data_IF_533930654671
#
_entry.id   IF_533930654671
#
_cell.length_a   1.000
_cell.length_b   1.000
_cell.length_c   1.000
_cell.angle_alpha   90.00
_cell.angle_beta   90.00
_cell.angle_gamma   90.00
#
_symmetry.space_group_name_H-M   'P 1'
#
loop_
_entity.id
_entity.type
_entity.pdbx_description
1 polymer ?
#
# COMPACT_ATOMS: atom_id res chain seq x y z
N UNK A 1 11.46 -1.27 -2.51
CA UNK A 1 10.27 -1.05 -3.78
C UNK A 1 9.90 0.50 -3.76
N UNK A 2 9.97 1.19 -4.59
CA UNK A 2 10.40 2.94 -4.89
C UNK A 2 8.84 3.46 -5.03
N UNK A 3 7.63 2.78 -4.60
CA UNK A 3 6.25 3.18 -4.28
C UNK A 3 5.72 3.77 -3.59
N UNK A 4 5.63 4.95 -3.49
CA UNK A 4 4.97 5.97 -2.57
C UNK A 4 3.41 5.66 -2.71
N UNK A 5 2.72 5.80 -1.92
CA UNK A 5 1.31 5.95 -1.97
C UNK A 5 0.90 7.54 -1.37
N UNK A 6 -0.32 8.09 -1.95
CA UNK A 6 -1.44 9.64 -1.47
C UNK A 6 -1.99 9.00 -0.58
N UNK A 7 -1.56 9.95 0.66
CA UNK A 7 -2.71 9.71 1.82
C UNK A 7 -3.84 10.68 1.83
N UNK A 8 -4.87 10.74 1.34
CA UNK A 8 -6.06 11.86 1.29
C UNK A 8 -7.15 11.56 2.42
N UNK A 9 -7.01 12.32 3.51
CA UNK A 9 -8.15 12.79 4.87
C UNK A 9 -8.49 13.88 5.57
N UNK A 10 -9.30 13.92 6.08
CA UNK A 10 -9.43 15.01 7.10
C UNK A 10 -8.51 14.84 8.19
N UNK A 11 -7.41 16.26 8.40
CA UNK A 11 -7.18 16.00 9.75
C UNK A 11 -7.05 15.81 10.92
N UNK A 12 -8.88 16.17 10.90
CA UNK A 12 -9.89 15.48 12.36
C UNK A 12 -10.01 14.30 12.37
N UNK A 13 -9.99 13.25 11.37
CA UNK A 13 -9.83 11.68 11.46
C UNK A 13 -8.02 11.18 11.62
N UNK A 14 -7.07 12.19 12.14
CA UNK A 14 -5.76 11.18 12.08
C UNK A 14 -5.85 10.50 13.31
N UNK A 15 -6.27 10.84 14.53
CA UNK A 15 -5.99 10.12 15.73
C UNK A 15 -7.38 8.62 15.44
N UNK A 16 -8.37 8.93 15.29
CA UNK A 16 -9.29 8.02 14.57
C UNK A 16 -9.29 6.68 13.88
N UNK A 17 -8.36 7.04 13.22
CA UNK A 17 -8.36 5.93 12.02
C UNK A 17 -7.09 6.06 11.35
N UNK A 18 -6.65 7.57 10.99
CA UNK A 18 -5.34 7.82 10.09
C UNK A 18 -3.93 6.83 10.81
N UNK A 19 -3.89 7.52 11.82
CA UNK A 19 -2.36 6.70 12.67
C UNK A 19 -2.53 5.42 12.40
N UNK A 20 -3.66 4.86 12.51
CA UNK A 20 -3.79 3.23 12.80
C UNK A 20 -3.47 2.61 11.37
N UNK A 21 -3.97 3.28 10.23
CA UNK A 21 -3.64 2.92 8.64
C UNK A 21 -1.94 3.41 8.33
N UNK A 22 -1.62 4.46 8.95
CA UNK A 22 -0.06 4.41 8.36
C UNK A 22 1.03 3.71 9.55
N UNK A 23 0.18 3.04 10.78
CA UNK A 23 1.32 2.56 11.19
C UNK A 23 0.92 0.62 10.61
N UNK A 24 0.12 0.44 9.98
CA UNK A 24 0.49 -0.90 9.34
C UNK A 24 0.96 -0.51 8.33
N UNK A 25 0.73 -0.12 7.52
CA UNK A 25 1.36 0.20 5.99
C UNK A 25 2.99 0.84 6.21
N UNK A 26 3.35 1.29 6.91
CA UNK A 26 4.91 1.79 7.40
C UNK A 26 5.71 0.42 8.25
N UNK A 27 4.80 -0.33 8.90
CA UNK A 27 5.37 -1.57 8.89
C UNK A 27 5.71 -2.08 7.75
N UNK A 28 4.80 -2.63 6.84
CA UNK A 28 4.88 -3.08 6.07
C UNK A 28 5.95 -2.49 4.76
N UNK A 29 6.70 -1.20 4.97
CA UNK A 29 7.70 -0.98 4.16
C UNK A 29 7.39 -0.18 2.82
N UNK A 30 6.15 -0.02 2.80
CA UNK A 30 5.25 1.24 2.05
C UNK A 30 5.38 2.44 2.49
N UNK A 31 6.25 3.43 1.76
CA UNK A 31 6.57 4.74 1.92
C UNK A 31 4.73 5.35 1.52
N UNK A 32 4.31 5.71 2.45
CA UNK A 32 2.96 6.98 2.50
C UNK A 32 3.58 8.37 2.37
N UNK A 33 2.85 9.04 1.47
CA UNK A 33 3.44 10.56 1.04
C UNK A 33 2.16 11.17 1.72
N UNK A 34 2.13 11.87 3.10
CA UNK A 34 0.88 13.05 3.42
C UNK A 34 1.29 13.96 3.79
N UNK A 35 0.96 15.26 4.29
CA UNK A 35 1.28 16.33 4.65
C UNK A 35 1.67 17.01 5.58
N UNK A 36 2.61 16.24 6.11
CA UNK A 36 3.53 16.38 7.11
C UNK A 36 5.26 16.01 7.13
N UNK A 37 5.18 15.14 6.21
CA UNK A 37 6.59 14.35 6.64
C UNK A 37 7.57 15.29 6.23
N UNK A 38 7.32 16.11 5.49
CA UNK A 38 8.05 17.60 4.76
C UNK A 38 8.53 18.96 5.73
N UNK A 39 6.97 19.10 6.92
CA UNK A 39 6.84 20.09 7.60
C UNK A 39 7.64 20.15 8.56
N UNK A 40 8.56 20.89 8.64
CA UNK A 40 9.59 21.22 10.46
C UNK A 40 8.62 21.80 11.24
N UNK A 41 8.76 22.07 12.36
CA UNK A 41 8.20 23.32 13.40
C UNK A 41 8.88 24.75 12.70
N UNK A 42 7.64 25.19 12.63
CA UNK A 42 7.82 26.74 12.26
C UNK A 42 7.71 27.08 10.73
N UNK A 43 7.33 26.12 10.22
CA UNK A 43 6.87 26.07 8.21
C UNK A 43 5.71 26.51 8.03
N UNK A 44 5.51 27.36 7.30
CA UNK A 44 3.95 28.06 6.81
C UNK A 44 3.39 26.78 6.39
N UNK A 45 2.00 26.57 6.41
CA UNK A 45 0.94 25.51 6.24
C UNK A 45 0.90 25.83 4.75
N UNK A 46 1.89 25.80 3.80
CA UNK A 46 1.89 25.72 2.48
C UNK A 46 0.89 24.78 1.62
N UNK A 47 -0.12 25.14 1.06
CA UNK A 47 -1.58 24.37 1.10
C UNK A 47 -0.81 23.88 -0.84
N UNK A 48 0.45 24.63 -1.48
CA UNK A 48 0.85 24.59 -2.41
C UNK A 48 1.72 22.80 -3.08
N UNK A 49 1.85 22.25 -1.85
CA UNK A 49 2.79 20.72 -2.01
C UNK A 49 1.51 19.81 -2.41
N UNK A 50 0.45 19.73 -2.57
CA UNK A 50 -0.51 18.36 -2.05
C UNK A 50 -0.73 18.39 -3.84
N UNK A 51 -0.75 19.18 -4.76
CA UNK A 51 -0.39 19.20 -6.23
C UNK A 51 0.75 18.20 -6.93
N UNK A 52 1.76 18.27 -6.47
CA UNK A 52 2.98 17.97 -6.71
C UNK A 52 2.97 16.02 -6.05
N UNK A 53 2.36 16.34 -4.57
CA UNK A 53 2.77 14.74 -3.86
C UNK A 53 1.27 13.66 -4.91
N UNK A 54 0.21 14.15 -5.23
CA UNK A 54 -0.86 13.60 -5.51
C UNK A 54 0.10 13.06 -7.13
N UNK A 55 0.22 13.90 -7.73
CA UNK A 55 0.91 13.90 -9.18
C UNK A 55 2.41 13.09 -8.87
N UNK A 56 3.08 12.86 -7.91
CA UNK A 56 3.96 11.79 -7.89
C UNK A 56 3.50 10.45 -7.74
N UNK A 57 2.29 10.07 -7.37
CA UNK A 57 1.94 8.81 -6.57
C UNK A 57 1.52 8.23 -7.59
N UNK A 58 1.30 7.16 -7.85
CA UNK A 58 0.27 6.01 -8.76
C UNK A 58 -0.72 5.29 -7.76
N UNK A 59 -0.83 5.76 -6.96
CA UNK A 59 -1.60 5.10 -5.92
C UNK A 59 -2.43 6.15 -4.75
N UNK A 60 -3.68 6.18 -4.48
CA UNK A 60 -3.95 6.95 -3.44
C UNK A 60 -5.31 6.35 -2.84
N UNK A 61 -4.80 6.47 -1.17
CA UNK A 61 -5.88 5.72 -0.59
C UNK A 61 -6.73 7.51 -0.05
N UNK A 62 -7.96 7.63 0.05
CA UNK A 62 -9.05 7.93 0.73
C UNK A 62 -9.80 7.65 1.82
N UNK A 63 -9.41 8.20 2.57
CA UNK A 63 -10.50 8.08 4.19
C UNK A 63 -11.62 9.21 3.84
N UNK A 64 -12.61 8.30 3.45
CA UNK A 64 -14.17 9.50 3.20
C UNK A 64 -14.89 9.31 4.39
N UNK A 65 -14.93 10.26 5.38
CA UNK A 65 -15.36 10.48 6.43
C UNK A 65 -16.45 11.71 6.35
N UNK A 66 -17.20 11.76 7.40
CA UNK A 66 -18.04 13.04 7.58
C UNK A 66 -17.30 14.62 7.46
N UNK A 67 -15.88 13.97 8.18
CA UNK A 67 -15.07 15.10 8.54
C UNK A 67 -14.15 15.29 6.95
N UNK A 68 -13.98 14.29 6.32
CA UNK A 68 -13.29 14.76 4.83
C UNK A 68 -14.34 15.55 3.89
N UNK A 69 -15.75 14.99 3.75
CA UNK A 69 -16.99 15.78 3.46
C UNK A 69 -16.70 17.35 3.45
N UNK A 70 -16.64 17.24 4.83
CA UNK A 70 -16.55 19.38 5.44
C UNK A 70 -15.70 19.65 5.05
N UNK A 71 -14.58 18.86 4.55
CA UNK A 71 -12.86 20.15 4.26
C UNK A 71 -12.71 19.96 3.26
N UNK A 72 -12.65 21.12 2.57
CA UNK A 72 -12.55 22.28 1.50
C UNK A 72 -11.06 21.39 0.74
N UNK A 73 -10.32 21.62 1.80
CA UNK A 73 -9.21 21.16 1.46
C UNK A 73 -8.68 19.52 0.99
N UNK A 74 -9.41 18.79 1.67
CA UNK A 74 -9.70 17.42 1.67
C UNK A 74 -10.31 17.02 -0.10
N UNK A 75 -11.26 18.21 0.02
CA UNK A 75 -12.26 18.00 -1.71
C UNK A 75 -11.31 18.32 -2.69
N UNK A 76 -10.75 18.91 -2.53
CA UNK A 76 -9.86 19.65 -3.85
C UNK A 76 -8.81 18.30 -4.22
N UNK A 77 -7.97 17.93 -3.16
CA UNK A 77 -7.35 16.48 -3.14
C UNK A 77 -8.13 15.31 -3.65
N UNK A 78 -9.21 14.90 -3.58
CA UNK A 78 -10.25 14.09 -3.85
C UNK A 78 -10.86 14.34 -5.21
N UNK A 79 -11.00 15.39 -5.55
CA UNK A 79 -10.81 16.32 -7.09
C UNK A 79 -9.72 16.00 -8.48
N UNK A 80 -8.86 16.15 -7.63
CA UNK A 80 -7.64 15.60 -7.96
C UNK A 80 -6.63 14.55 -8.38
N UNK A 81 -7.29 13.67 -7.57
CA UNK A 81 -7.21 11.90 -7.71
C UNK A 81 -8.54 11.15 -8.21
N UNK A 82 -9.18 12.27 -8.42
CA UNK A 82 -10.42 11.85 -9.28
C UNK A 82 -10.13 11.97 -10.93
N UNK A 83 -9.34 13.58 -11.18
CA UNK A 83 -8.61 13.10 -12.55
C UNK A 83 -7.97 12.18 -12.90
N UNK A 84 -6.97 11.81 -12.27
CA UNK A 84 -5.91 10.73 -12.11
C UNK A 84 -6.56 9.58 -12.60
N UNK A 85 -7.63 9.36 -11.43
CA UNK A 85 -8.19 8.31 -11.81
C UNK A 85 -9.21 7.91 -13.30
N UNK A 86 -9.88 8.98 -13.45
CA UNK A 86 -10.70 8.86 -14.97
C UNK A 86 -9.06 8.63 -15.87
N UNK A 87 -8.53 9.35 -15.90
CA UNK A 87 -7.13 8.84 -17.17
C UNK A 87 -6.00 7.70 -16.88
N UNK A 88 -6.91 6.57 -16.27
CA UNK A 88 -5.96 5.81 -15.59
C UNK A 88 -4.63 5.80 -15.01
N UNK A 89 -4.38 6.92 -14.61
CA UNK A 89 -2.85 7.25 -14.32
C UNK A 89 -2.66 7.24 -12.27
N UNK A 90 -4.12 6.79 -11.79
CA UNK A 90 -3.76 6.30 -10.40
C UNK A 90 -4.56 5.26 -10.00
N UNK A 91 -4.47 4.42 -9.27
CA UNK A 91 -4.94 3.24 -8.92
C UNK A 91 -5.59 4.32 -7.32
N UNK A 92 -7.15 4.08 -7.02
CA UNK A 92 -7.85 4.72 -5.66
C UNK A 92 -8.37 3.34 -4.77
N UNK A 93 -8.04 3.51 -3.67
CA UNK A 93 -8.55 2.61 -2.42
C UNK A 93 -9.22 3.03 -1.20
N UNK A 94 -10.26 3.17 -2.32
CA UNK A 94 -11.63 3.83 -1.27
C UNK A 94 -12.08 2.97 0.12
N UNK A 95 -11.60 3.98 1.40
CA UNK A 95 -11.93 3.54 2.61
C UNK A 95 -13.28 4.62 3.31
N UNK A 96 -14.25 4.13 3.37
CA UNK A 96 -15.59 4.59 4.60
C UNK A 96 -15.10 4.35 5.63
N UNK A 97 -15.36 5.58 6.56
CA UNK A 97 -15.12 5.73 7.59
C UNK A 97 -16.35 6.36 8.56
N UNK A 98 -17.04 5.26 9.48
CA UNK A 98 -17.85 5.79 10.02
C UNK A 98 -19.13 6.36 8.77
N UNK A 99 -19.11 6.13 8.28
CA UNK A 99 -20.25 6.33 7.02
C UNK A 99 -20.80 5.49 6.26
N UNK A 100 -21.68 5.01 5.96
CA UNK A 100 -22.60 3.69 4.85
C UNK A 100 -22.38 4.48 3.64
N UNK A 101 -22.26 3.32 2.38
CA UNK A 101 -22.69 3.49 1.30
C UNK A 101 -23.64 4.13 0.86
N UNK A 102 -24.94 3.73 1.45
CA UNK A 102 -26.08 4.43 1.07
C UNK A 102 -26.39 6.11 1.62
N UNK A 103 -25.51 6.38 2.46
CA UNK A 103 -25.42 7.67 2.82
C UNK A 103 -24.44 8.85 1.99
N UNK A 104 -23.66 8.15 1.22
CA UNK A 104 -22.34 8.85 0.25
C UNK A 104 -22.96 10.24 -0.20
N UNK A 105 -22.38 11.30 -0.63
CA UNK A 105 -23.62 12.42 -1.39
C UNK A 105 -22.84 11.85 -3.09
N UNK A 106 -23.58 12.19 -4.01
CA UNK A 106 -23.55 12.02 -5.10
C UNK A 106 -21.87 11.83 -5.79
N UNK A 107 -21.12 13.46 -5.55
CA UNK A 107 -19.73 13.79 -5.88
C UNK A 107 -19.02 12.34 -5.45
N UNK A 108 -19.10 11.59 -4.56
CA UNK A 108 -18.24 10.40 -4.06
C UNK A 108 -19.01 9.31 -4.39
N UNK A 109 -20.20 9.23 -5.33
CA UNK A 109 -20.41 7.52 -5.89
C UNK A 109 -19.53 7.16 -6.75
N UNK A 110 -18.57 7.63 -7.60
CA UNK A 110 -17.98 6.80 -8.30
C UNK A 110 -17.19 5.54 -7.72
N UNK A 111 -16.70 5.75 -6.18
CA UNK A 111 -15.98 4.98 -5.55
C UNK A 111 -16.26 3.49 -5.33
N UNK A 112 -17.99 3.58 -5.16
CA UNK A 112 -18.34 2.70 -5.22
C UNK A 112 -18.71 1.58 -6.27
N UNK A 113 -18.03 2.16 -7.33
CA UNK A 113 -17.79 1.01 -8.51
C UNK A 113 -16.14 0.32 -8.15
N UNK A 114 -15.56 0.76 -7.44
CA UNK A 114 -14.30 0.21 -6.99
C UNK A 114 -14.47 -0.57 -5.45
N UNK A 115 -13.17 -1.52 -5.32
CA UNK A 115 -13.29 -2.36 -4.17
C UNK A 115 -12.73 -1.44 -3.03
N UNK A 116 -14.04 -1.39 -2.24
CA UNK A 116 -13.84 -0.41 -0.92
C UNK A 116 -13.85 -1.20 0.50
N UNK A 117 -13.35 -0.65 1.74
CA UNK A 117 -13.56 -1.28 3.00
C UNK A 117 -14.72 -0.25 3.73
N UNK A 118 -15.64 -0.37 4.00
CA UNK A 118 -16.09 0.05 5.50
C UNK A 118 -15.87 -0.27 6.62
N UNK A 119 -14.56 0.97 7.38
CA UNK A 119 -14.59 1.02 9.02
C UNK A 119 -14.79 1.73 9.86
N UNK A 120 -14.90 1.58 10.91
CA UNK A 120 -15.09 2.15 12.14
C UNK A 120 -14.25 1.95 13.17
N UNK A 121 -14.49 2.62 14.14
CA UNK A 121 -13.01 2.31 15.36
C UNK A 121 -13.18 1.84 15.94
N UNK A 122 -14.11 0.44 16.01
CA UNK A 122 -14.50 -0.54 16.31
C UNK A 122 -14.14 -1.91 15.89
N UNK A 123 -13.50 -1.30 14.40
CA UNK A 123 -13.21 -2.42 13.51
C UNK A 123 -11.43 -1.97 12.88
N UNK A 124 -10.72 -3.44 12.69
CA UNK A 124 -9.28 -3.63 12.48
C UNK A 124 -8.87 -3.26 11.19
N UNK A 125 -8.17 -1.82 10.86
CA UNK A 125 -7.73 -1.15 10.00
C UNK A 125 -7.15 -2.08 9.14
N UNK A 126 -6.04 -3.19 9.68
CA UNK A 126 -4.98 -4.35 9.00
C UNK A 126 -5.36 -4.73 7.98
N UNK A 127 -6.74 -5.20 8.26
CA UNK A 127 -7.40 -6.13 6.43
C UNK A 127 -7.69 -4.93 5.63
N UNK A 128 -7.87 -3.69 5.68
CA UNK A 128 -7.40 -2.59 4.84
C UNK A 128 -6.31 -2.56 4.17
N UNK A 129 -5.16 -2.64 4.89
CA UNK A 129 -3.87 -2.69 5.17
C UNK A 129 -3.11 -3.61 4.19
N UNK A 130 -3.86 -4.57 4.89
CA UNK A 130 -3.57 -6.24 3.21
C UNK A 130 -4.14 -6.19 2.21
N UNK A 131 -5.00 -5.55 2.10
CA UNK A 131 -5.96 -5.86 0.53
C UNK A 131 -4.84 -4.88 -0.22
N UNK A 132 -4.67 -3.52 0.40
CA UNK A 132 -3.71 -2.34 -0.27
C UNK A 132 -2.05 -2.86 -0.34
N UNK A 133 -1.17 -3.61 0.88
CA UNK A 133 -0.09 -4.35 -0.02
C UNK A 133 -0.28 -5.38 -0.89
N UNK A 134 -1.78 -6.25 -0.99
CA UNK A 134 -1.78 -7.49 -1.87
C UNK A 134 -1.60 -6.60 -3.17
N UNK A 135 -2.36 -5.81 -3.48
CA UNK A 135 -2.63 -4.74 -4.76
C UNK A 135 -1.27 -4.31 -4.98
N UNK A 136 -0.67 -3.62 -4.32
CA UNK A 136 0.91 -2.84 -4.97
C UNK A 136 1.49 -3.74 -5.36
N UNK A 137 1.96 -4.72 -4.57
CA UNK A 137 2.92 -5.75 -4.66
C UNK A 137 2.43 -7.02 -5.72
N UNK A 138 1.00 -7.07 -5.93
CA UNK A 138 1.04 -7.72 -7.18
C UNK A 138 1.63 -6.80 -9.01
N UNK A 139 1.07 -5.62 -8.87
CA UNK A 139 1.23 -4.85 -9.45
C UNK A 139 2.98 -4.25 -10.06
N UNK A 140 3.66 -4.63 -8.54
CA UNK A 140 5.02 -4.59 -8.58
C UNK A 140 5.26 -5.83 -9.47
N UNK A 141 4.84 -6.89 -9.08
CA UNK A 141 5.37 -8.22 -9.30
C UNK A 141 5.10 -8.63 -11.22
N UNK A 142 4.15 -7.28 -11.85
CA UNK A 142 4.03 -7.69 -13.18
C UNK A 142 5.12 -6.94 -14.05
N UNK A 143 6.10 -6.02 -13.59
CA UNK A 143 7.60 -5.30 -13.80
C UNK A 143 8.70 -6.65 -13.98
N UNK A 144 8.29 -8.00 -13.57
CA UNK A 144 9.41 -9.00 -13.38
C UNK A 144 8.80 -10.12 -14.45
N UNK A 145 9.95 -10.89 -15.04
CA UNK A 145 9.74 -11.79 -15.92
C UNK A 145 9.19 -13.20 -14.95
N UNK A 146 9.62 -13.27 -14.12
CA UNK A 146 9.19 -14.71 -13.24
C UNK A 146 8.04 -13.78 -12.12
N UNK A 147 6.91 -14.29 -12.32
CA UNK A 147 5.94 -14.10 -11.72
C UNK A 147 5.48 -15.40 -10.17
N UNK A 148 5.56 -16.30 -10.66
CA UNK A 148 5.44 -17.50 -9.70
C UNK A 148 6.49 -18.29 -8.94
N UNK A 149 6.51 -19.17 -7.74
CA UNK A 149 7.44 -19.53 -7.38
C UNK A 149 7.89 -20.43 -8.38
N UNK A 150 6.55 -21.17 -8.72
CA UNK A 150 6.71 -22.49 -9.72
C UNK A 150 7.44 -22.29 -10.84
N UNK A 151 7.45 -20.83 -11.56
CA UNK A 151 8.40 -20.16 -12.97
C UNK A 151 9.34 -20.31 -12.16
N UNK A 152 9.99 -19.90 -11.04
CA UNK A 152 11.47 -19.45 -10.07
C UNK A 152 12.19 -20.90 -10.46
N UNK A 153 11.20 -21.70 -9.57
CA UNK A 153 11.76 -23.23 -9.55
C UNK A 153 12.29 -24.03 -10.63
N UNK A 154 11.22 -24.14 -11.88
CA UNK A 154 11.23 -24.89 -13.51
C UNK A 154 12.35 -23.75 -13.92
N UNK A 155 13.15 -22.70 -13.75
CA UNK A 155 13.66 -21.72 -14.63
C UNK A 155 15.15 -22.28 -13.86
N UNK A 156 15.27 -21.93 -11.97
CA UNK A 156 16.74 -22.11 -11.49
C UNK A 156 16.82 -23.72 -10.93
N UNK A 157 16.35 -25.03 -11.35
CA UNK A 157 16.45 -25.60 -10.84
C UNK A 157 17.64 -26.32 -10.63
N UNK A 158 18.46 -26.03 -12.07
CA UNK A 158 20.19 -26.67 -12.31
C UNK A 158 20.81 -25.48 -11.79
N UNK A 159 20.53 -24.39 -11.34
CA UNK A 159 21.64 -23.56 -11.46
C UNK A 159 22.43 -23.18 -10.03
N UNK A 160 23.76 -23.70 -10.41
CA UNK A 160 24.49 -23.74 -9.57
C UNK A 160 24.62 -22.27 -8.64
N UNK A 161 24.52 -21.08 -9.50
CA UNK A 161 24.79 -19.81 -8.31
C UNK A 161 23.46 -19.57 -7.45
N UNK A 162 21.87 -20.06 -7.79
CA UNK A 162 20.93 -19.74 -6.91
C UNK A 162 20.46 -20.99 -6.24
N UNK A 163 21.75 -22.48 -6.32
CA UNK A 163 21.05 -23.41 -5.51
C UNK A 163 20.51 -23.72 -4.63
N UNK A 164 21.03 -22.76 -3.55
CA UNK A 164 20.38 -22.22 -2.18
C UNK A 164 19.17 -22.41 -1.72
N UNK A 165 18.96 -20.97 -2.45
CA UNK A 165 17.76 -20.26 -2.88
C UNK A 165 16.29 -21.22 -3.29
N UNK A 166 16.66 -22.03 -4.71
CA UNK A 166 16.00 -22.89 -5.38
C UNK A 166 15.62 -24.25 -4.09
N UNK A 167 16.15 -24.71 -3.24
CA UNK A 167 16.35 -25.79 -2.37
C UNK A 167 15.49 -25.32 -1.31
N UNK A 168 16.06 -23.78 -0.84
CA UNK A 168 14.89 -23.16 0.53
C UNK A 168 13.63 -23.13 -0.35
N UNK A 169 13.31 -22.52 -1.11
CA UNK A 169 11.95 -22.06 -2.11
C UNK A 169 11.16 -23.58 -2.23
N UNK A 170 11.97 -24.74 -2.90
CA UNK A 170 11.31 -26.23 -3.10
C UNK A 170 10.71 -26.73 -1.53
N UNK A 171 11.74 -26.30 -0.62
CA UNK A 171 11.85 -26.48 1.01
C UNK A 171 10.21 -26.21 1.60
N UNK A 172 9.97 -24.59 1.15
CA UNK A 172 9.28 -23.89 1.62
C UNK A 172 7.31 -24.47 0.89
N UNK A 173 7.83 -24.91 -0.24
CA UNK A 173 6.81 -25.29 -1.18
C UNK A 173 5.98 -26.75 -0.38
N UNK A 174 7.01 -27.58 0.09
CA UNK A 174 6.79 -28.71 0.25
C UNK A 174 5.94 -28.89 1.98
N UNK A 175 6.13 -27.55 2.94
CA UNK A 175 5.86 -27.08 4.01
C UNK A 175 4.11 -27.44 4.13
N UNK A 176 3.37 -28.19 5.38
CA UNK A 176 1.82 -27.51 5.40
C UNK A 176 1.16 -26.78 5.50
N UNK A 177 0.71 -26.24 4.91
CA UNK A 177 -0.02 -25.00 4.95
C UNK A 177 -0.98 -24.32 6.12
N UNK A 178 -0.78 -25.47 7.12
CA UNK A 178 -1.07 -24.85 8.38
C UNK A 178 -0.05 -24.35 9.20
N UNK A 179 1.33 -24.48 9.03
CA UNK A 179 2.41 -24.54 9.70
C UNK A 179 3.29 -23.29 9.23
N UNK A 180 2.46 -22.31 9.58
CA UNK A 180 2.63 -20.72 9.19
C UNK A 180 3.97 -20.03 9.05
N UNK A 181 4.12 -20.80 10.64
CA UNK A 181 5.69 -20.37 11.66
C UNK A 181 6.85 -20.84 10.72
N UNK A 182 6.76 -21.75 9.68
CA UNK A 182 7.66 -22.48 9.65
C UNK A 182 8.22 -21.80 7.99
N UNK A 183 7.18 -21.77 7.50
CA UNK A 183 6.99 -21.24 6.10
C UNK A 183 7.21 -19.53 5.82
N UNK A 184 6.92 -18.62 7.48
CA UNK A 184 7.53 -17.92 7.31
C UNK A 184 9.05 -17.25 7.55
N UNK A 185 9.48 -18.47 8.84
CA UNK A 185 10.79 -18.50 8.74
C UNK A 185 11.68 -18.91 7.58
N UNK A 186 11.34 -19.47 6.84
CA UNK A 186 12.38 -20.49 5.94
C UNK A 186 12.09 -18.96 4.51
N UNK A 187 11.46 -18.22 4.40
CA UNK A 187 10.77 -17.02 3.45
C UNK A 187 11.95 -16.10 4.11
N UNK A 188 12.61 -15.67 5.45
CA UNK A 188 12.96 -14.86 6.47
C UNK A 188 14.26 -15.07 5.72
N UNK A 189 14.56 -16.61 6.12
CA UNK A 189 15.78 -16.96 5.64
C UNK A 189 16.34 -16.55 4.30
N UNK A 190 15.62 -16.96 3.37
CA UNK A 190 16.09 -16.47 1.57
C UNK A 190 16.24 -14.78 1.46
N UNK A 191 15.15 -14.04 2.85
CA UNK A 191 15.68 -12.64 2.85
C UNK A 191 16.71 -12.46 3.16
N UNK A 192 17.43 -12.66 4.35
CA UNK A 192 18.20 -12.32 4.61
C UNK A 192 19.38 -12.96 4.03
N UNK A 193 19.77 -14.46 3.32
CA UNK A 193 20.65 -14.77 2.51
C UNK A 193 20.42 -13.56 1.12
N UNK A 194 19.77 -13.28 0.70
CA UNK A 194 19.94 -12.16 -0.20
C UNK A 194 20.16 -11.28 0.12
N UNK A 195 20.07 -10.92 1.00
CA UNK A 195 20.60 -9.07 1.79
C UNK A 195 21.99 -9.55 1.62
N UNK A 196 22.68 -9.92 2.18
CA UNK A 196 24.13 -10.41 2.59
C UNK A 196 24.59 -10.60 1.30
N UNK A 197 24.50 -11.29 0.17
CA UNK A 197 25.33 -12.04 -1.07
C UNK A 197 24.86 -10.89 -1.47
N UNK A 198 24.25 -10.23 -2.03
CA UNK A 198 23.78 -9.01 -3.08
C UNK A 198 23.63 -7.61 -2.71
N UNK A 199 23.58 -7.32 -1.85
CA UNK A 199 23.08 -5.94 -1.11
C UNK A 199 25.11 -5.29 -0.96
N UNK A 200 25.79 -5.99 -1.35
CA UNK A 200 26.89 -5.34 -1.15
C UNK A 200 27.46 -4.97 -2.71
N UNK A 201 26.74 -5.04 -3.30
CA UNK A 201 26.39 -4.40 -5.14
C UNK A 201 25.93 -2.96 -5.18
N UNK A 202 25.59 -2.03 -4.57
CA UNK A 202 24.93 -0.84 -4.41
C UNK A 202 25.40 -0.53 -3.45
N UNK A 203 26.76 0.77 -3.56
CA UNK A 203 27.47 1.22 -3.09
C UNK A 203 27.99 2.35 -3.75
#
# INVERSE_FOLDING_TARGET
>A
MNTMLFFCFSSKDRHSIVESILFHLTNYGLPVWYDRHKMLLGDERDNKNFDEGVKACNYSIIILSANTIASECANEEIDLIYQRYKQHKMYVFPIFFNIKTSQLPEKYCWMKRLVYKELTVANDSRSACNHIICKVTLDELQKYKIKTINEYLKLYKNNKAFSYLTELIDSYCKISDENHNAQIALLYAGCLYIKEKYTSLVL
#
